data_IF_477952132315
#
_entry.id   IF_477952132315
#
_cell.length_a   1.000
_cell.length_b   1.000
_cell.length_c   1.000
_cell.angle_alpha   90.00
_cell.angle_beta   90.00
_cell.angle_gamma   90.00
#
_symmetry.space_group_name_H-M   'P 1'
#
loop_
_entity.id
_entity.type
_entity.pdbx_description
1 polymer ?
#
# COMPACT_ATOMS: atom_id res chain seq x y z
N UNK A 1 0.51 33.14 1.65
CA UNK A 1 0.85 32.51 2.87
C UNK A 1 -0.14 31.34 3.14
N UNK A 2 0.15 30.01 2.37
CA UNK A 2 -0.63 28.46 2.62
C UNK A 2 0.54 27.77 2.40
N UNK A 3 1.96 27.38 2.76
CA UNK A 3 2.97 26.73 2.98
C UNK A 3 3.12 25.71 3.79
N UNK A 4 2.09 25.32 4.56
CA UNK A 4 1.90 24.12 6.07
C UNK A 4 1.46 22.99 6.02
N UNK A 5 0.39 22.96 4.56
CA UNK A 5 -0.68 21.84 4.92
C UNK A 5 -0.10 20.69 3.81
N UNK A 6 0.90 21.19 2.61
CA UNK A 6 1.35 20.61 1.88
C UNK A 6 2.91 19.67 2.70
N UNK A 7 4.12 19.63 3.69
CA UNK A 7 4.39 18.95 4.38
C UNK A 7 4.20 17.62 5.02
N UNK A 8 2.71 17.89 5.67
CA UNK A 8 1.72 17.08 5.83
C UNK A 8 1.16 15.99 5.00
N UNK A 9 0.84 16.30 4.13
CA UNK A 9 0.18 15.51 3.03
C UNK A 9 1.46 14.83 2.57
N UNK A 10 2.71 15.18 2.37
CA UNK A 10 3.95 13.99 2.29
C UNK A 10 4.24 13.36 3.14
N UNK A 11 4.15 13.52 4.06
CA UNK A 11 4.42 12.62 5.36
C UNK A 11 3.56 11.90 5.41
N UNK A 12 2.29 12.44 5.12
CA UNK A 12 1.02 11.28 5.52
C UNK A 12 1.13 9.82 4.02
N UNK A 13 1.03 10.72 3.08
CA UNK A 13 1.63 9.40 1.90
C UNK A 13 2.85 8.70 2.21
N UNK A 14 4.03 9.39 2.55
CA UNK A 14 5.23 8.47 3.00
C UNK A 14 4.88 7.53 4.25
N UNK A 15 4.37 8.06 4.95
CA UNK A 15 3.67 7.16 6.19
C UNK A 15 2.89 5.66 5.65
N UNK A 16 1.79 6.47 5.14
CA UNK A 16 0.64 5.19 4.04
C UNK A 16 1.79 4.05 3.37
N UNK A 17 2.63 4.50 2.89
CA UNK A 17 3.42 3.49 1.78
C UNK A 17 4.26 2.82 2.73
N UNK A 18 5.01 3.41 4.00
CA UNK A 18 5.48 2.86 4.99
C UNK A 18 4.55 1.46 5.99
N UNK A 19 3.00 1.51 5.71
CA UNK A 19 2.51 0.62 6.65
C UNK A 19 1.74 -0.20 5.17
N UNK A 20 1.80 0.46 4.19
CA UNK A 20 1.62 -0.48 2.88
C UNK A 20 2.60 -1.37 2.34
N UNK A 21 4.02 -1.45 2.68
CA UNK A 21 4.56 -2.22 2.60
C UNK A 21 4.56 -2.87 3.57
N UNK A 22 4.83 -2.75 4.59
CA UNK A 22 4.49 -3.47 5.76
C UNK A 22 3.02 -4.60 5.72
N UNK A 23 2.33 -4.18 4.85
CA UNK A 23 1.32 -5.08 5.27
C UNK A 23 1.97 -6.08 4.01
N UNK A 24 2.50 -5.92 2.95
CA UNK A 24 2.68 -6.57 1.78
C UNK A 24 3.51 -7.73 2.26
N UNK A 25 4.39 -7.38 3.54
CA UNK A 25 5.69 -7.70 4.22
C UNK A 25 4.50 -9.06 5.03
N UNK A 26 3.50 -8.71 5.55
CA UNK A 26 3.04 -10.01 6.51
C UNK A 26 2.19 -10.55 5.93
N UNK A 27 1.92 -9.98 4.41
CA UNK A 27 1.01 -10.63 4.28
C UNK A 27 2.05 -11.96 3.20
N UNK A 28 3.23 -11.59 3.53
CA UNK A 28 3.77 -12.73 2.23
C UNK A 28 4.11 -13.73 3.12
N UNK A 29 4.61 -13.22 4.35
CA UNK A 29 4.52 -14.37 5.55
C UNK A 29 3.84 -15.18 5.88
N UNK A 30 2.30 -14.56 6.34
CA UNK A 30 1.36 -15.23 6.02
C UNK A 30 1.23 -16.85 4.74
N UNK A 31 1.73 -16.14 3.69
CA UNK A 31 1.38 -16.60 2.78
C UNK A 31 2.47 -18.09 2.35
N UNK A 32 3.87 -17.40 2.93
CA UNK A 32 4.86 -18.79 3.16
C UNK A 32 4.67 -19.80 4.50
N UNK A 33 3.39 -19.30 5.64
CA UNK A 33 2.88 -19.73 6.75
C UNK A 33 2.18 -20.90 6.27
N UNK A 34 1.08 -20.72 5.38
CA UNK A 34 -0.10 -21.56 4.98
C UNK A 34 0.57 -21.96 3.62
N UNK A 35 1.59 -22.03 3.12
CA UNK A 35 2.11 -23.15 1.80
C UNK A 35 3.02 -24.11 3.04
N UNK A 36 3.60 -23.70 3.69
CA UNK A 36 4.58 -24.77 5.41
C UNK A 36 3.06 -25.30 5.63
N UNK A 37 1.72 -25.29 5.94
CA UNK A 37 1.08 -26.13 6.41
C UNK A 37 -0.08 -26.92 4.98
N UNK A 38 -0.05 -26.74 4.61
CA UNK A 38 -0.30 -27.29 3.34
C UNK A 38 -1.88 -26.71 3.34
N UNK A 39 -1.80 -25.62 3.56
CA UNK A 39 -3.58 -24.65 3.06
C UNK A 39 -3.63 -23.98 2.34
N UNK A 40 -3.07 -24.50 0.93
CA UNK A 40 -2.96 -23.99 -0.20
C UNK A 40 -3.96 -23.59 -0.39
N UNK A 41 -5.24 -24.34 -0.74
CA UNK A 41 -6.76 -24.23 -1.49
C UNK A 41 -7.01 -22.89 -0.58
N UNK A 42 -7.12 -22.56 1.14
CA UNK A 42 -7.67 -21.56 1.18
C UNK A 42 -7.12 -20.49 0.91
N UNK A 43 -5.96 -20.38 0.80
CA UNK A 43 -4.87 -19.16 0.47
C UNK A 43 -5.53 -18.63 -1.10
N UNK A 44 -5.58 -20.10 -2.10
CA UNK A 44 -5.91 -19.88 -3.06
C UNK A 44 -7.23 -18.96 -3.97
N UNK A 45 -8.03 -18.89 -2.29
CA UNK A 45 -9.41 -18.06 -3.10
C UNK A 45 -9.46 -16.70 -2.16
N UNK A 46 -8.34 -16.68 -0.77
CA UNK A 46 -7.89 -15.70 -0.95
C UNK A 46 -7.47 -14.12 -0.99
N UNK A 47 -6.45 -15.17 -2.29
CA UNK A 47 -5.35 -14.62 -3.21
C UNK A 47 -6.10 -13.61 -3.63
N UNK A 48 -6.87 -13.76 -4.74
CA UNK A 48 -7.81 -12.82 -5.78
C UNK A 48 -8.51 -11.97 -5.11
N UNK A 49 -8.66 -12.55 -3.72
CA UNK A 49 -9.64 -11.31 -2.68
C UNK A 49 -8.31 -10.03 -2.36
N UNK A 50 -7.69 -10.61 -1.60
CA UNK A 50 -6.07 -9.72 -1.30
C UNK A 50 -5.96 -9.12 -2.18
N UNK A 51 -5.51 -9.48 -3.81
CA UNK A 51 -5.05 -8.96 -4.47
C UNK A 51 -5.94 -7.46 -4.78
N UNK A 52 -7.42 -7.69 -5.15
CA UNK A 52 -8.37 -6.78 -5.66
C UNK A 52 -8.08 -5.64 -4.46
N UNK A 53 -8.25 -5.93 -3.47
CA UNK A 53 -7.92 -4.96 -2.22
C UNK A 53 -6.74 -4.32 -2.53
N UNK A 54 -5.65 -5.14 -2.11
CA UNK A 54 -3.81 -4.34 -2.32
C UNK A 54 -4.07 -3.52 -3.75
N UNK A 55 -4.49 -3.98 -4.88
CA UNK A 55 -4.61 -3.35 -6.10
C UNK A 55 -5.59 -1.83 -5.47
N UNK A 56 -6.40 -1.68 -5.24
CA UNK A 56 -7.55 -1.08 -4.97
C UNK A 56 -6.64 0.21 -4.23
N UNK A 57 -5.76 -0.45 -2.96
CA UNK A 57 -5.52 0.90 -1.78
C UNK A 57 -3.58 1.05 -2.63
N UNK A 58 -3.15 0.02 -3.85
CA UNK A 58 -2.13 0.54 -3.96
C UNK A 58 -2.37 1.89 -5.37
N UNK A 59 -3.38 1.85 -5.78
CA UNK A 59 -3.97 2.80 -6.59
C UNK A 59 -4.18 3.64 -6.37
N UNK A 60 -4.78 4.37 -5.11
CA UNK A 60 -5.30 5.25 -4.19
C UNK A 60 -3.95 5.49 -3.49
N UNK A 61 -2.92 4.90 -3.49
CA UNK A 61 -1.82 5.34 -2.79
C UNK A 61 -0.75 5.93 -3.97
N UNK A 62 -0.74 5.65 -5.56
CA UNK A 62 -0.17 5.56 -6.39
C UNK A 62 -0.48 7.25 -7.19
N UNK A 63 -2.32 7.31 -6.55
CA UNK A 63 -3.02 8.45 -7.05
C UNK A 63 -2.50 9.79 -5.71
N UNK A 64 -2.51 9.53 -4.64
CA UNK A 64 -1.97 10.51 -3.80
C UNK A 64 0.09 11.09 -3.95
N UNK A 65 0.06 9.97 -4.45
CA UNK A 65 1.55 10.04 -4.60
C UNK A 65 2.18 10.94 -5.76
N UNK A 66 1.07 10.87 -6.83
CA UNK A 66 1.38 11.51 -8.09
C UNK A 66 0.83 13.07 -7.48
N UNK A 67 -0.21 13.18 -7.19
CA UNK A 67 -0.67 14.50 -6.76
C UNK A 67 0.19 14.98 -5.78
N UNK A 68 0.58 14.41 -5.01
CA UNK A 68 2.09 14.89 -3.96
C UNK A 68 3.67 15.29 -5.00
N UNK A 69 3.60 14.49 -6.12
CA UNK A 69 4.63 14.69 -6.56
C UNK A 69 4.68 15.92 -8.10
N UNK A 70 3.35 15.94 -8.16
CA UNK A 70 3.11 17.12 -9.06
C UNK A 70 2.87 18.62 -8.13
N UNK A 71 2.73 18.68 -7.28
CA UNK A 71 2.85 20.06 -6.39
C UNK A 71 4.10 20.63 -5.46
N UNK A 72 4.59 19.22 -5.58
CA UNK A 72 6.25 19.49 -5.20
C UNK A 72 7.06 19.86 -6.74
N UNK A 73 6.73 19.68 -7.77
CA UNK A 73 6.97 20.13 -9.35
C UNK A 73 6.88 21.61 -9.50
N UNK A 74 5.71 21.31 -9.19
CA UNK A 74 4.91 22.93 -9.43
C UNK A 74 5.40 24.24 -8.83
N UNK A 75 6.37 23.74 -7.90
CA UNK A 75 7.08 25.00 -6.91
C UNK A 75 8.63 24.86 -7.52
#
# INVERSE_FOLDING_TARGET
>A
MTTNQYSRLFKLTAKFLKYFLLAIFGFAIAYILSMSFGALNIVAVLLPFAGNWFSKLGILLLCLMTTTIIIESLR
#
